data_IF_446011692556
#
_entry.id   IF_446011692556
#
_cell.length_a   1.000
_cell.length_b   1.000
_cell.length_c   1.000
_cell.angle_alpha   90.00
_cell.angle_beta   90.00
_cell.angle_gamma   90.00
#
_symmetry.space_group_name_H-M   'P 1'
#
loop_
_entity.id
_entity.type
_entity.pdbx_description
1 polymer ?
#
# COMPACT_ATOMS: atom_id res chain seq x y z
N UNK A 1 7.76 13.34 -5.64
CA UNK A 1 6.26 12.58 -6.00
C UNK A 1 6.13 12.47 -7.79
N UNK A 2 6.19 11.66 -8.08
CA UNK A 2 4.97 11.54 -9.41
C UNK A 2 4.02 11.22 -9.23
N UNK A 3 3.28 12.30 -9.12
CA UNK A 3 1.66 11.61 -9.12
C UNK A 3 0.92 10.66 -10.32
N UNK A 4 1.34 9.55 -10.93
CA UNK A 4 0.88 8.76 -11.74
C UNK A 4 -0.68 8.66 -12.05
N UNK A 5 -1.52 10.10 -12.15
CA UNK A 5 -2.67 9.75 -12.61
C UNK A 5 -2.96 10.55 -13.78
N UNK A 6 -2.54 9.79 -14.99
CA UNK A 6 -2.54 9.50 -16.07
C UNK A 6 -4.12 8.35 -16.82
N UNK A 7 -4.95 8.97 -16.25
CA UNK A 7 -6.11 7.57 -16.94
C UNK A 7 -5.42 7.01 -18.10
N UNK A 8 -5.11 5.32 -17.72
CA UNK A 8 -5.28 4.11 -18.70
C UNK A 8 -3.75 3.82 -19.07
N UNK A 9 -2.93 4.77 -18.29
CA UNK A 9 -1.53 4.41 -18.81
C UNK A 9 -0.46 4.76 -17.70
N UNK A 10 -1.18 4.34 -16.44
CA UNK A 10 -0.04 4.18 -15.35
C UNK A 10 1.05 3.58 -15.44
N UNK A 11 1.18 2.33 -15.98
CA UNK A 11 2.36 0.91 -16.16
C UNK A 11 3.04 2.03 -17.43
N UNK A 12 2.47 2.11 -18.53
CA UNK A 12 3.31 2.16 -19.46
C UNK A 12 4.48 3.90 -19.18
N UNK A 13 3.55 4.62 -18.39
CA UNK A 13 4.37 5.90 -17.87
C UNK A 13 5.88 5.61 -16.90
N UNK A 14 5.04 4.65 -16.20
CA UNK A 14 6.24 3.71 -15.01
C UNK A 14 7.25 3.78 -15.65
N UNK A 15 7.22 2.84 -17.06
CA UNK A 15 7.81 1.98 -17.67
C UNK A 15 8.71 3.51 -18.55
N UNK A 16 8.67 4.25 -19.24
CA UNK A 16 8.91 5.42 -19.58
C UNK A 16 9.96 6.12 -18.40
N UNK A 17 9.39 6.35 -17.60
CA UNK A 17 9.90 6.98 -16.39
C UNK A 17 11.35 6.25 -15.77
N UNK A 18 11.19 5.00 -15.86
CA UNK A 18 12.16 3.70 -15.52
C UNK A 18 13.36 4.07 -16.54
N UNK A 19 12.92 4.33 -17.56
CA UNK A 19 14.16 4.43 -18.62
C UNK A 19 14.57 5.50 -18.69
N UNK A 20 13.86 6.53 -18.02
CA UNK A 20 14.54 8.27 -18.21
C UNK A 20 15.25 8.46 -16.92
N UNK A 21 15.33 8.08 -15.92
CA UNK A 21 15.42 8.68 -14.39
C UNK A 21 16.59 7.57 -13.92
N UNK A 22 16.34 6.08 -13.99
CA UNK A 22 16.48 4.84 -13.98
C UNK A 22 17.29 4.06 -14.74
N UNK A 23 18.18 4.55 -15.92
CA UNK A 23 18.43 3.67 -17.08
C UNK A 23 19.91 2.88 -16.47
N UNK A 24 19.92 2.84 -15.32
CA UNK A 24 20.82 1.92 -14.92
C UNK A 24 20.53 1.34 -13.42
N UNK A 25 20.05 -0.16 -13.38
CA UNK A 25 20.02 -0.78 -11.70
C UNK A 25 21.42 -1.11 -11.10
N UNK A 26 22.06 -1.05 -10.86
CA UNK A 26 23.59 -2.31 -10.07
C UNK A 26 23.02 -3.33 -9.12
N UNK A 27 23.15 -4.60 -9.76
CA UNK A 27 22.67 -5.21 -9.76
C UNK A 27 23.75 -6.05 -8.20
N UNK A 28 23.87 -5.50 -7.24
CA UNK A 28 24.56 -5.87 -6.23
C UNK A 28 24.27 -6.80 -5.07
N UNK A 29 25.23 -7.11 -5.19
CA UNK A 29 24.80 -8.87 -4.37
C UNK A 29 24.50 -8.96 -2.87
N UNK A 30 23.58 -9.76 -2.80
CA UNK A 30 22.20 -9.79 -1.27
C UNK A 30 21.71 -8.53 -0.67
N UNK A 31 21.59 -7.31 -1.95
CA UNK A 31 20.65 -5.97 -1.73
C UNK A 31 19.74 -6.64 -2.59
N UNK A 32 17.94 -6.20 -1.89
CA UNK A 32 17.57 -6.43 -2.75
C UNK A 32 16.71 -5.35 -3.15
N UNK A 33 17.14 -4.28 -3.32
CA UNK A 33 16.53 -2.82 -3.24
C UNK A 33 18.21 -1.61 -3.51
N UNK A 34 18.25 -1.31 -4.28
CA UNK A 34 19.37 -0.65 -4.75
C UNK A 34 18.52 0.89 -4.85
N UNK A 35 17.62 1.31 -4.48
CA UNK A 35 16.94 2.60 -5.19
C UNK A 35 16.22 2.41 -6.49
N UNK A 36 14.52 2.99 -6.74
CA UNK A 36 13.76 2.24 -7.57
C UNK A 36 12.51 3.42 -6.89
N UNK A 37 11.60 2.85 -8.01
CA UNK A 37 10.14 2.81 -7.19
C UNK A 37 10.25 2.29 -6.23
N UNK A 38 9.40 3.28 -5.09
CA UNK A 38 8.45 2.20 -4.22
C UNK A 38 7.94 2.68 -3.60
N UNK A 39 6.35 2.35 -3.64
CA UNK A 39 5.11 2.56 -2.61
C UNK A 39 4.11 1.53 -3.28
N UNK A 40 2.81 1.98 -3.61
CA UNK A 40 1.66 1.53 -3.55
C UNK A 40 0.86 1.35 -4.94
N UNK A 41 -0.16 0.32 -5.07
CA UNK A 41 -0.95 0.10 -6.27
C UNK A 41 -1.86 -0.79 -5.41
N UNK A 42 -2.97 0.58 -5.62
CA UNK A 42 -4.16 0.11 -5.34
C UNK A 42 -5.37 -0.82 -6.21
N UNK A 43 -6.20 -1.51 -5.61
CA UNK A 43 -6.66 -2.80 -6.17
C UNK A 43 -6.98 -2.17 -7.52
N UNK A 44 -8.32 -0.55 -7.15
CA UNK A 44 -9.10 -0.52 -8.57
C UNK A 44 -7.81 0.08 -9.74
N UNK A 45 -7.01 0.22 -9.16
CA UNK A 45 -5.81 0.34 -10.38
C UNK A 45 -5.89 -0.62 -11.75
N UNK A 46 -6.23 -2.08 -11.11
CA UNK A 46 -6.58 -3.11 -11.95
C UNK A 46 -7.87 -2.77 -12.80
N UNK A 47 -8.29 -1.84 -12.78
CA UNK A 47 -9.48 -1.11 -14.06
C UNK A 47 -8.79 -0.67 -15.15
N UNK A 48 -7.73 -0.05 -14.87
CA UNK A 48 -6.71 -0.40 -16.03
C UNK A 48 -6.57 -1.14 -17.21
N UNK A 49 -6.03 -2.41 -16.41
CA UNK A 49 -6.44 -3.37 -17.46
C UNK A 49 -7.12 -4.23 -17.41
N UNK A 50 -8.12 -4.49 -16.94
CA UNK A 50 -9.30 -5.17 -16.96
C UNK A 50 -10.63 -4.19 -17.33
N UNK A 51 -11.54 -5.07 -17.73
CA UNK A 51 -13.07 -4.11 -17.66
C UNK A 51 -13.52 -4.61 -16.92
N UNK A 52 -13.81 -4.06 -15.70
CA UNK A 52 -14.77 -4.60 -14.38
C UNK A 52 -15.67 -3.40 -14.36
N UNK A 53 -17.44 -3.77 -14.03
CA UNK A 53 -17.89 -2.90 -13.44
C UNK A 53 -17.75 -2.22 -12.45
N UNK A 54 -18.35 -0.61 -12.62
CA UNK A 54 -18.25 -0.23 -11.51
C UNK A 54 -19.72 0.40 -10.78
N UNK A 55 -20.16 -0.85 -9.76
CA UNK A 55 -21.02 -0.79 -9.16
C UNK A 55 -21.03 -0.71 -7.16
N UNK A 56 -19.49 -0.41 -7.09
CA UNK A 56 -19.78 -0.02 -5.67
C UNK A 56 -18.71 1.40 -5.54
N UNK A 57 -19.92 2.06 -4.59
CA UNK A 57 -19.67 3.36 -4.08
C UNK A 57 -17.90 3.97 -4.19
N UNK A 58 -17.61 4.64 -4.66
CA UNK A 58 -16.11 5.06 -4.28
C UNK A 58 -16.33 6.02 -3.68
N UNK A 59 -15.95 5.53 -2.05
CA UNK A 59 -15.62 5.79 -1.09
C UNK A 59 -14.90 5.86 -0.29
N UNK A 60 -13.62 5.67 -0.79
CA UNK A 60 -12.18 5.79 -0.42
C UNK A 60 -11.21 6.42 -0.89
N UNK A 61 -10.63 8.10 -0.50
CA UNK A 61 -9.83 8.92 -0.67
C UNK A 61 -8.48 8.46 -1.27
N UNK A 62 -8.20 7.14 -1.72
CA UNK A 62 -7.36 7.26 -1.81
C UNK A 62 -6.48 7.20 -3.18
N UNK A 63 -5.19 7.57 -3.66
CA UNK A 63 -4.99 7.45 -5.15
C UNK A 63 -4.70 5.58 -5.38
N UNK A 64 -5.23 5.22 -6.94
CA UNK A 64 -5.18 4.06 -7.41
C UNK A 64 -3.54 3.74 -7.10
N UNK A 65 -2.81 4.57 -7.18
CA UNK A 65 -1.44 4.56 -7.68
C UNK A 65 -0.74 5.72 -7.05
N UNK A 66 0.42 5.42 -6.01
CA UNK A 66 1.45 6.66 -5.62
C UNK A 66 2.52 5.68 -5.59
N UNK A 67 3.79 6.46 -6.32
CA UNK A 67 5.14 5.78 -6.45
C UNK A 67 5.88 7.13 -5.85
N UNK A 68 7.04 6.56 -5.27
CA UNK A 68 8.15 7.57 -4.92
C UNK A 68 9.14 7.29 -5.49
N UNK A 69 10.27 7.90 -6.41
CA UNK A 69 11.52 7.56 -7.25
C UNK A 69 12.39 8.30 -5.95
N UNK A 70 13.39 6.84 -5.36
CA UNK A 70 14.16 7.04 -4.33
C UNK A 70 15.56 6.54 -4.94
N UNK A 71 16.26 7.43 -4.80
CA UNK A 71 17.44 7.11 -4.98
C UNK A 71 18.66 6.41 -3.93
N UNK A 72 18.34 6.56 -2.73
CA UNK A 72 19.01 5.87 -1.78
C UNK A 72 18.05 5.02 -1.37
N UNK A 73 18.57 4.29 0.09
CA UNK A 73 17.87 3.34 0.85
C UNK A 73 18.33 3.07 1.86
N UNK A 74 18.03 2.64 3.25
CA UNK A 74 18.36 1.94 4.14
C UNK A 74 18.02 0.62 4.15
N UNK A 75 18.90 -0.42 4.01
CA UNK A 75 18.76 -2.11 3.76
C UNK A 75 19.12 -3.01 4.79
N UNK A 76 18.28 -3.04 5.74
CA UNK A 76 18.46 -3.62 7.18
C UNK A 76 18.30 -5.16 7.08
N UNK A 77 20.04 -5.48 6.80
CA UNK A 77 19.96 -7.51 6.79
C UNK A 77 19.43 -8.39 7.86
N UNK A 78 18.77 -8.79 8.56
CA UNK A 78 18.80 -9.26 9.78
C UNK A 78 19.21 -10.87 10.26
N UNK A 79 19.88 -11.75 9.26
CA UNK A 79 20.26 -12.85 8.64
C UNK A 79 21.65 -12.72 8.86
N UNK A 80 21.80 -11.35 8.27
CA UNK A 80 23.69 -11.20 8.91
C UNK A 80 23.92 -10.08 9.81
N UNK A 81 23.01 -9.52 10.75
CA UNK A 81 22.91 -8.53 11.36
C UNK A 81 23.32 -7.25 10.60
N UNK A 82 23.28 -6.88 9.67
CA UNK A 82 23.75 -5.64 8.91
C UNK A 82 22.90 -4.97 8.85
N UNK A 83 23.33 -3.36 8.19
CA UNK A 83 22.69 -2.69 7.89
C UNK A 83 23.74 -1.96 6.79
N UNK A 84 22.74 -1.62 5.29
CA UNK A 84 23.78 -1.13 4.08
C UNK A 84 22.99 0.45 4.18
N UNK A 85 23.77 1.07 3.42
CA UNK A 85 23.05 2.68 2.85
C UNK A 85 23.50 2.24 1.12
N UNK A 86 22.85 2.72 0.83
CA UNK A 86 22.53 1.95 -0.67
C UNK A 86 22.36 3.79 -1.76
N UNK A 87 23.28 4.01 -2.16
CA UNK A 87 23.21 5.75 -2.97
C UNK A 87 24.00 6.44 -1.81
N UNK A 88 23.54 7.99 -2.33
CA UNK A 88 24.00 8.51 -2.10
C UNK A 88 23.32 9.04 -0.40
N UNK A 89 25.05 9.24 0.57
CA UNK A 89 24.41 9.36 2.10
C UNK A 89 23.85 10.96 2.17
N UNK A 90 22.48 11.03 2.36
CA UNK A 90 21.93 12.36 2.86
C UNK A 90 21.99 12.03 4.08
N UNK A 91 22.19 13.02 5.26
CA UNK A 91 22.31 13.08 6.77
C UNK A 91 20.49 13.10 6.55
N UNK A 92 19.58 12.28 7.42
CA UNK A 92 18.13 12.35 7.53
C UNK A 92 18.04 13.16 8.95
N UNK A 93 17.23 14.54 7.99
CA UNK A 93 16.97 15.88 9.32
C UNK A 93 15.75 15.14 9.47
N UNK A 94 15.69 14.91 10.78
CA UNK A 94 14.60 13.85 11.66
C UNK A 94 14.18 15.28 11.94
N UNK A 95 13.17 16.29 11.83
CA UNK A 95 12.13 17.08 12.31
C UNK A 95 11.65 15.99 13.08
N UNK A 96 11.79 15.89 14.56
CA UNK A 96 10.29 14.83 15.37
C UNK A 96 9.30 15.36 15.43
N UNK A 97 8.40 15.34 14.65
CA UNK A 97 7.17 15.91 14.77
C UNK A 97 6.50 15.29 15.74
N UNK A 98 6.18 15.60 16.91
CA UNK A 98 5.18 14.73 17.89
C UNK A 98 4.04 15.09 17.89
N UNK A 99 3.31 13.91 16.85
CA UNK A 99 2.11 13.87 16.41
C UNK A 99 1.67 12.91 18.19
N UNK A 100 0.46 13.32 18.74
CA UNK A 100 0.26 12.63 20.33
C UNK A 100 -0.05 11.37 20.52
N UNK A 101 0.04 10.90 21.09
CA UNK A 101 -0.18 9.22 21.76
C UNK A 101 -1.37 9.15 20.94
N UNK A 102 -1.12 7.55 19.84
CA UNK A 102 -2.34 6.99 19.54
C UNK A 102 -3.26 6.68 19.96
N UNK A 103 -4.73 6.75 19.90
CA UNK A 103 -5.75 6.38 20.42
C UNK A 103 -6.85 6.54 19.41
N UNK A 104 -7.51 5.31 19.90
CA UNK A 104 -9.49 5.36 18.66
C UNK A 104 -9.87 6.06 19.26
N UNK A 105 -10.39 7.33 18.49
CA UNK A 105 -11.67 8.05 19.21
C UNK A 105 -12.95 7.92 18.75
N UNK A 106 -13.46 6.78 17.93
CA UNK A 106 -14.77 5.78 18.19
C UNK A 106 -14.35 4.65 18.56
N UNK A 107 -15.38 3.85 18.64
CA UNK A 107 -15.85 2.35 18.19
C UNK A 107 -15.33 2.10 16.51
N UNK A 108 -15.09 0.50 16.65
CA UNK A 108 -14.69 0.01 15.05
C UNK A 108 -16.50 -0.21 14.33
N UNK A 109 -16.41 -0.09 13.24
CA UNK A 109 -18.22 0.57 12.77
C UNK A 109 -17.47 -0.44 11.24
N UNK A 110 -18.99 -1.97 10.79
CA UNK A 110 -18.32 -2.32 9.78
C UNK A 110 -19.61 -1.72 8.74
N UNK A 111 -18.79 -1.87 7.73
CA UNK A 111 -19.77 -1.28 6.51
C UNK A 111 -20.69 -2.07 6.17
N UNK A 112 -21.02 -2.80 6.33
CA UNK A 112 -22.47 -4.14 6.41
C UNK A 112 -22.52 -4.61 7.74
N UNK A 113 -24.18 -5.15 7.40
CA UNK A 113 -24.28 -5.63 9.29
C UNK A 113 -24.15 -6.95 8.52
N UNK A 114 -24.25 -8.41 9.52
CA UNK A 114 -24.25 -9.29 9.53
C UNK A 114 -25.37 -10.43 8.76
N UNK A 115 -27.12 -9.77 8.61
CA UNK A 115 -27.58 -10.46 7.56
C UNK A 115 -26.73 -9.77 5.76
N UNK A 116 -26.78 -8.47 5.67
CA UNK A 116 -26.13 -8.02 4.41
C UNK A 116 -24.82 -9.07 3.85
N UNK A 117 -23.69 -9.15 4.54
CA UNK A 117 -23.12 -9.89 4.63
C UNK A 117 -23.64 -11.22 4.57
N UNK A 118 -24.61 -11.91 4.70
CA UNK A 118 -24.72 -13.34 5.06
C UNK A 118 -25.79 -13.56 3.27
N UNK A 119 -26.81 -12.45 3.11
CA UNK A 119 -27.14 -12.29 1.77
C UNK A 119 -26.42 -12.47 0.69
N UNK A 120 -25.00 -11.36 0.45
CA UNK A 120 -24.26 -11.18 -0.33
C UNK A 120 -23.08 -12.58 -0.36
N UNK A 121 -23.08 -13.61 0.58
CA UNK A 121 -22.46 -15.07 0.92
C UNK A 121 -23.34 -15.76 -0.19
N UNK A 122 -24.51 -16.02 0.44
CA UNK A 122 -25.71 -16.55 -0.59
C UNK A 122 -25.60 -16.75 -2.13
N UNK A 123 -25.41 -15.50 -2.62
CA UNK A 123 -25.15 -14.89 -3.81
C UNK A 123 -23.90 -15.79 -4.27
N UNK A 124 -22.61 -15.15 -4.27
CA UNK A 124 -21.39 -15.84 -3.92
C UNK A 124 -21.80 -17.73 -4.22
N UNK A 125 -22.43 -17.89 -3.04
CA UNK A 125 -22.52 -19.86 -3.58
C UNK A 125 -23.29 -19.89 -4.56
N UNK A 126 -24.42 -19.24 -4.66
CA UNK A 126 -25.26 -19.53 -6.13
C UNK A 126 -24.39 -18.99 -7.73
N UNK A 127 -23.40 -18.12 -7.52
CA UNK A 127 -22.72 -17.75 -8.67
C UNK A 127 -21.29 -18.98 -8.71
N UNK A 128 -20.84 -19.91 -7.90
CA UNK A 128 -20.28 -21.20 -7.35
C UNK A 128 -20.68 -22.53 -7.97
N UNK A 129 -22.40 -22.37 -7.76
CA UNK A 129 -23.59 -23.38 -8.21
C UNK A 129 -24.04 -23.63 -9.47
N UNK A 130 -24.03 -22.27 -10.03
CA UNK A 130 -24.10 -21.90 -11.80
C UNK A 130 -23.07 -22.63 -12.22
N UNK A 131 -21.63 -22.45 -11.88
CA UNK A 131 -20.50 -22.94 -13.09
C UNK A 131 -20.01 -21.48 -13.44
N UNK A 132 -20.66 -20.06 -12.92
CA UNK A 132 -20.03 -19.21 -13.49
C UNK A 132 -18.39 -18.42 -12.63
N UNK A 133 -17.87 -19.34 -11.50
CA UNK A 133 -16.43 -19.09 -11.01
C UNK A 133 -16.34 -20.44 -9.76
N UNK A 134 -15.03 -20.60 -9.56
CA UNK A 134 -14.80 -21.45 -8.80
C UNK A 134 -14.63 -21.30 -6.84
N UNK A 135 -14.35 -19.87 -7.37
CA UNK A 135 -14.06 -19.05 -5.99
C UNK A 135 -14.16 -17.49 -5.65
N UNK A 136 -14.88 -17.12 -5.39
CA UNK A 136 -15.19 -15.39 -4.84
C UNK A 136 -14.62 -15.07 -3.23
N UNK A 137 -13.86 -14.06 -3.23
CA UNK A 137 -13.09 -14.02 -2.07
C UNK A 137 -14.04 -12.36 -1.88
N UNK A 138 -15.06 -11.77 -0.98
CA UNK A 138 -15.97 -11.63 0.13
C UNK A 138 -15.41 -11.06 0.53
N UNK A 139 -15.35 -9.74 1.12
CA UNK A 139 -14.82 -9.23 2.33
C UNK A 139 -15.79 -7.86 2.56
N UNK A 140 -15.66 -7.53 3.93
CA UNK A 140 -15.76 -6.60 4.43
C UNK A 140 -15.00 -5.40 5.42
N UNK A 141 -15.32 -4.50 5.58
CA UNK A 141 -14.42 -3.18 6.03
C UNK A 141 -15.00 -2.48 7.36
N UNK A 142 -13.89 -2.75 8.09
CA UNK A 142 -14.43 -1.45 9.77
C UNK A 142 -13.31 -1.13 9.57
N UNK A 143 -14.02 0.62 10.34
CA UNK A 143 -13.72 1.56 10.08
C UNK A 143 -13.38 2.07 11.70
N UNK A 144 -13.41 3.27 12.21
CA UNK A 144 -12.73 3.96 13.54
C UNK A 144 -12.16 5.27 13.06
N UNK A 145 -12.57 6.20 13.80
CA UNK A 145 -12.24 7.46 13.71
C UNK A 145 -10.43 6.81 14.86
N UNK A 146 -9.68 8.09 14.36
CA UNK A 146 -8.50 7.57 15.68
C UNK A 146 -7.79 9.76 16.08
N UNK A 147 -6.99 9.74 16.50
CA UNK A 147 -6.22 10.17 16.90
C UNK A 147 -4.61 9.94 17.53
N UNK A 148 -3.63 11.19 17.28
CA UNK A 148 -2.43 11.23 17.67
C UNK A 148 -1.73 10.28 16.42
N UNK A 149 -0.09 9.44 16.86
CA UNK A 149 0.85 9.25 15.96
C UNK A 149 0.38 7.78 14.94
N UNK A 150 0.16 7.61 13.67
CA UNK A 150 0.40 6.25 13.35
C UNK A 150 1.59 5.60 13.20
N UNK A 151 2.83 5.82 13.54
CA UNK A 151 3.84 5.21 13.82
C UNK A 151 3.93 4.52 15.17
N UNK A 152 2.69 5.09 15.90
CA UNK A 152 2.70 3.95 17.46
C UNK A 152 1.89 2.90 17.23
N UNK A 153 0.73 2.81 16.06
CA UNK A 153 -0.13 2.03 15.69
C UNK A 153 0.22 0.98 15.82
N UNK A 154 1.26 1.22 14.11
CA UNK A 154 2.46 0.65 12.92
C UNK A 154 3.50 -0.56 14.43
N UNK A 155 3.88 0.42 15.18
CA UNK A 155 4.71 -0.96 15.97
C UNK A 155 3.84 -1.39 16.81
N UNK A 156 2.55 -1.13 17.19
CA UNK A 156 2.21 -2.39 18.05
C UNK A 156 1.12 -3.26 17.16
N UNK A 157 0.90 -3.25 15.85
CA UNK A 157 0.33 -3.75 14.69
C UNK A 157 2.10 -5.10 14.98
N UNK A 158 2.89 -4.37 14.18
CA UNK A 158 4.29 -4.75 14.06
C UNK A 158 4.76 -5.97 14.96
N UNK A 159 4.60 -5.70 16.34
CA UNK A 159 4.93 -6.47 17.72
C UNK A 159 3.91 -7.70 18.07
N UNK A 160 2.57 -7.91 17.39
CA UNK A 160 2.21 -8.48 17.22
C UNK A 160 1.41 -9.75 16.08
N UNK A 161 2.07 -8.73 15.23
CA UNK A 161 1.80 -9.53 13.37
C UNK A 161 2.95 -10.02 13.30
N UNK A 162 4.22 -9.78 13.43
CA UNK A 162 5.40 -10.57 13.25
C UNK A 162 5.38 -10.42 11.20
N UNK A 163 4.42 -9.87 10.29
CA UNK A 163 4.35 -10.34 9.54
C UNK A 163 5.47 -10.06 8.48
N UNK A 164 5.70 -10.71 7.51
CA UNK A 164 6.97 -10.91 6.70
C UNK A 164 6.82 -9.74 5.99
N UNK A 165 5.73 -9.46 5.43
CA UNK A 165 5.32 -8.28 4.26
C UNK A 165 5.06 -6.88 4.93
N UNK A 166 5.11 -6.51 5.98
CA UNK A 166 4.83 -5.43 6.64
C UNK A 166 5.10 -3.87 5.85
N UNK A 167 4.59 -2.71 5.84
CA UNK A 167 4.69 -2.10 5.09
C UNK A 167 4.24 -0.60 6.35
N UNK A 168 5.19 0.44 6.57
CA UNK A 168 4.51 1.76 6.87
C UNK A 168 4.66 2.59 5.59
N UNK A 169 3.24 3.24 4.89
CA UNK A 169 3.58 4.37 3.42
C UNK A 169 2.66 5.68 3.92
N UNK A 170 3.75 6.78 4.11
CA UNK A 170 2.90 8.22 4.07
C UNK A 170 2.63 8.59 2.28
N UNK A 171 1.44 8.50 1.94
CA UNK A 171 1.21 8.83 0.64
C UNK A 171 0.65 10.04 0.52
N UNK A 172 0.88 11.03 1.54
CA UNK A 172 0.22 12.17 1.91
C UNK A 172 1.12 13.58 2.00
N UNK A 173 1.98 13.05 2.49
CA UNK A 173 3.58 14.37 2.65
C UNK A 173 3.96 14.06 1.22
N UNK A 174 4.10 15.77 1.27
CA UNK A 174 4.88 16.04 -0.03
C UNK A 174 5.95 16.15 0.24
N UNK A 175 6.50 16.19 1.10
CA UNK A 175 8.45 16.69 1.54
C UNK A 175 8.74 15.44 0.83
N UNK A 176 9.46 15.07 -0.11
CA UNK A 176 10.62 14.49 -0.49
C UNK A 176 11.13 14.88 -1.57
#
# INVERSE_FOLDING_TARGET
>A
MVRLAKQGRSFALIRELQHEYLPYSPELENVPFCGGWLGYFGYDLGRQIENIPELAEHDIHAPDLALGLYHSALIVDHKLKSAYWVGEVQTPTTEASSKGSFRLASDWHANMTQAEYTHKFNQVQEYLLSGDCYQINLAQRFSAQFEGDEWQAYKTLESANVAPFSALFDCLSTRF
#
